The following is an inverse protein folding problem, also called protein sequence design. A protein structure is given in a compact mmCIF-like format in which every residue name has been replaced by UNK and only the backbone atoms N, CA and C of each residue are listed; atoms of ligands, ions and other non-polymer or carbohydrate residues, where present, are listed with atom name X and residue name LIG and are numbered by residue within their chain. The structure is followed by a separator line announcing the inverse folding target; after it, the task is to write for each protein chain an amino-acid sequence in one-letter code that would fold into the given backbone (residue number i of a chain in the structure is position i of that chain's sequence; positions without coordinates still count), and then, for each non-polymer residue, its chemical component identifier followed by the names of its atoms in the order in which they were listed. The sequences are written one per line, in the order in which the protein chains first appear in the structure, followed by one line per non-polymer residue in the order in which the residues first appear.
data_IF_958318004464
#
_entry.id   IF_958318004464
#
_cell.length_a   1.000
_cell.length_b   1.000
_cell.length_c   1.000
_cell.angle_alpha   90.00
_cell.angle_beta   90.00
_cell.angle_gamma   90.00
#
_symmetry.space_group_name_H-M   'P 1'
#
loop_
_entity.id
_entity.type
_entity.pdbx_description
1 polymer ?
#
# COMPACT_ATOMS: atom_id res chain seq x y z
N UNK A 1 -5.07 -20.10 -25.99
CA UNK A 1 -5.70 -20.13 -25.10
C UNK A 1 -4.95 -19.62 -24.07
N UNK A 2 -4.80 -18.14 -23.60
CA UNK A 2 -3.68 -17.91 -22.36
C UNK A 2 -4.51 -17.82 -21.05
N UNK A 3 -4.09 -18.51 -20.59
CA UNK A 3 -4.58 -18.77 -18.90
C UNK A 3 -4.34 -17.41 -18.25
N UNK A 4 -5.59 -16.87 -17.43
CA UNK A 4 -5.73 -15.54 -17.25
C UNK A 4 -4.64 -15.88 -15.90
N UNK A 5 -3.88 -14.66 -15.96
CA UNK A 5 -2.91 -14.55 -14.48
C UNK A 5 -3.95 -14.37 -13.48
N UNK A 6 -3.87 -15.77 -12.34
CA UNK A 6 -4.59 -15.47 -11.24
C UNK A 6 -4.21 -14.00 -10.46
N UNK A 7 -4.86 -13.23 -9.78
CA UNK A 7 -4.67 -12.09 -9.07
C UNK A 7 -4.05 -12.85 -7.89
N UNK A 8 -3.78 -11.61 -6.54
CA UNK A 8 -3.49 -11.66 -5.23
C UNK A 8 -5.17 -12.32 -4.61
N UNK A 9 -4.27 -13.77 -3.83
CA UNK A 9 -5.26 -14.59 -3.17
C UNK A 9 -5.35 -14.48 -1.37
N UNK A 10 -6.04 -14.76 -0.68
CA UNK A 10 -6.45 -14.73 1.07
C UNK A 10 -5.09 -15.34 1.06
N UNK A 11 -4.65 -17.06 0.70
CA UNK A 11 -3.14 -17.19 0.89
C UNK A 11 -2.38 -16.34 0.84
N UNK A 12 -2.00 -15.52 -0.77
CA UNK A 12 -1.02 -15.19 -0.58
C UNK A 12 -0.48 -13.57 0.09
N UNK A 13 -2.20 -12.99 0.80
CA UNK A 13 -2.08 -11.79 1.87
C UNK A 13 -1.46 -12.91 3.28
N UNK A 14 -2.40 -13.60 3.96
CA UNK A 14 -1.71 -14.66 5.13
C UNK A 14 0.11 -14.56 4.99
N UNK A 15 0.58 -15.35 4.14
CA UNK A 15 2.16 -15.60 3.41
C UNK A 15 2.93 -14.05 3.74
N UNK A 16 2.37 -12.91 3.20
CA UNK A 16 2.91 -11.43 3.05
C UNK A 16 2.83 -11.19 4.90
N UNK A 17 1.54 -11.46 5.47
CA UNK A 17 1.61 -10.58 6.64
C UNK A 17 2.35 -11.76 7.88
N UNK A 18 2.52 -12.57 7.40
CA UNK A 18 3.54 -13.51 8.25
C UNK A 18 4.71 -12.68 8.38
N UNK A 19 5.29 -12.62 7.02
CA UNK A 19 6.76 -12.35 6.83
C UNK A 19 7.13 -10.60 6.80
N UNK A 20 6.06 -9.54 7.29
CA UNK A 20 5.73 -8.58 8.02
C UNK A 20 5.61 -8.80 9.09
N UNK A 21 5.27 -9.78 9.83
CA UNK A 21 5.28 -9.69 11.41
C UNK A 21 6.57 -9.35 11.67
N UNK A 22 7.99 -10.43 11.31
CA UNK A 22 8.88 -10.26 11.39
C UNK A 22 10.04 -9.07 11.73
N UNK A 23 8.99 -7.82 10.95
CA UNK A 23 9.47 -6.50 10.66
C UNK A 23 8.67 -5.60 11.67
N UNK A 24 8.28 -6.32 12.17
CA UNK A 24 6.98 -5.01 13.04
C UNK A 24 7.12 -5.04 14.43
N UNK A 25 7.21 -4.28 15.22
CA UNK A 25 7.01 -3.85 16.49
C UNK A 25 5.88 -4.97 17.46
N UNK A 26 5.98 -5.21 18.11
CA UNK A 26 4.91 -5.97 18.85
C UNK A 26 3.87 -5.02 19.15
N UNK A 27 2.41 -5.82 19.20
CA UNK A 27 1.41 -4.19 19.34
C UNK A 27 1.19 -4.23 18.20
N UNK A 28 1.30 -3.76 16.94
CA UNK A 28 1.56 -3.10 15.96
C UNK A 28 -0.12 -3.59 15.55
N UNK A 29 -0.62 -2.58 15.08
CA UNK A 29 -1.80 -2.07 14.55
C UNK A 29 -1.95 -2.08 12.69
N UNK A 30 -2.68 -2.78 12.47
CA UNK A 30 -2.57 -3.03 10.87
C UNK A 30 -4.32 -2.36 10.50
N UNK A 31 -3.79 -1.30 9.49
CA UNK A 31 -4.87 -0.67 8.46
C UNK A 31 -5.33 -1.38 7.41
N UNK A 32 -6.34 -1.79 6.78
CA UNK A 32 -6.57 -2.09 5.78
C UNK A 32 -7.67 -2.07 5.17
N UNK A 33 -8.11 -1.77 3.62
CA UNK A 33 -9.58 -1.67 4.00
C UNK A 33 -10.41 -3.57 3.16
N UNK A 34 -11.54 -2.84 2.72
CA UNK A 34 -12.52 -3.82 3.28
C UNK A 34 -12.31 -5.26 2.00
N UNK A 35 -11.43 -4.92 1.09
CA UNK A 35 -11.22 -6.38 -0.12
C UNK A 35 -11.22 -7.60 0.50
N UNK A 36 -12.34 -8.14 -0.07
CA UNK A 36 -12.60 -9.83 0.12
C UNK A 36 -11.37 -10.46 0.15
N UNK A 37 -10.45 -10.20 0.03
CA UNK A 37 -9.03 -11.29 0.04
C UNK A 37 -8.60 -10.78 1.47
N UNK A 38 -8.76 -9.95 2.10
CA UNK A 38 -8.56 -9.55 3.99
C UNK A 38 -9.22 -9.88 4.54
N UNK A 39 -10.44 -10.84 4.23
CA UNK A 39 -11.39 -12.07 5.46
C UNK A 39 -11.81 -11.10 6.49
N UNK A 40 -12.01 -10.16 7.09
CA UNK A 40 -12.32 -9.60 8.41
C UNK A 40 -11.88 -8.70 8.80
N UNK A 41 -10.34 -8.29 8.80
CA UNK A 41 -9.55 -7.93 9.33
C UNK A 41 -9.43 -6.77 9.99
N UNK A 42 -9.48 -5.97 11.26
CA UNK A 42 -9.85 -4.67 11.72
C UNK A 42 -10.23 -3.69 10.15
N UNK A 43 -11.73 -2.78 10.16
CA UNK A 43 -11.94 -2.73 8.64
C UNK A 43 -11.91 -0.41 9.23
N UNK A 44 -11.77 -0.42 8.07
CA UNK A 44 -11.61 0.89 7.64
C UNK A 44 -13.57 0.74 7.30
N UNK A 45 -13.90 2.00 7.29
CA UNK A 45 -15.63 1.95 7.13
C UNK A 45 -15.74 1.85 5.33
N UNK A 46 -16.49 1.53 5.01
CA UNK A 46 -16.42 0.89 3.44
C UNK A 46 -16.70 1.97 2.58
N UNK A 47 -16.29 1.85 1.71
CA UNK A 47 -15.61 2.93 0.32
C UNK A 47 -15.06 4.26 1.47
N UNK A 48 -14.56 4.06 1.77
CA UNK A 48 -13.77 5.40 2.94
C UNK A 48 -12.09 4.98 2.32
N UNK A 49 -11.60 5.67 1.26
CA UNK A 49 -10.16 5.49 0.55
C UNK A 49 -9.52 7.11 0.94
N UNK A 50 -10.22 7.89 1.70
CA UNK A 50 -9.41 9.06 2.65
C UNK A 50 -9.14 8.45 3.84
N UNK A 51 -9.70 7.51 4.24
CA UNK A 51 -9.31 7.15 5.57
C UNK A 51 -8.34 5.64 5.63
N UNK A 52 -7.92 5.57 4.41
CA UNK A 52 -6.46 4.63 3.97
C UNK A 52 -5.22 5.35 3.87
N UNK A 53 -4.08 5.29 4.57
CA UNK A 53 -2.92 6.02 5.18
C UNK A 53 -2.02 5.55 3.65
N UNK A 54 -2.62 4.55 3.10
CA UNK A 54 -1.59 4.20 1.29
C UNK A 54 -2.04 5.28 0.52
N UNK A 55 -3.37 5.81 0.52
CA UNK A 55 -3.69 6.47 -0.80
C UNK A 55 -2.56 7.75 -0.83
N UNK A 56 -2.88 8.34 0.11
CA UNK A 56 -1.82 9.46 -0.01
C UNK A 56 0.01 9.29 -0.74
N UNK A 57 0.56 8.56 -0.18
CA UNK A 57 1.28 7.57 -1.03
C UNK A 57 1.52 7.01 -2.35
N UNK A 58 0.26 6.24 -2.49
CA UNK A 58 -0.21 6.18 -3.76
C UNK A 58 -0.22 7.61 -4.51
N UNK A 59 -0.32 8.39 -4.38
CA UNK A 59 -0.49 9.66 -4.99
C UNK A 59 0.56 10.54 -5.19
N UNK A 60 1.30 10.22 -3.97
CA UNK A 60 2.62 10.60 -4.39
C UNK A 60 3.91 9.56 -5.83
N UNK A 61 3.45 8.58 -5.53
CA UNK A 61 4.05 7.49 -6.48
C UNK A 61 3.49 7.67 -7.81
N UNK A 62 2.18 7.99 -7.91
CA UNK A 62 1.95 7.92 -9.28
C UNK A 62 1.95 9.93 -9.88
N UNK A 63 2.05 10.53 -9.09
CA UNK A 63 2.78 12.22 -9.88
C UNK A 63 3.88 11.53 -10.41
N UNK A 64 4.63 11.18 -9.48
CA UNK A 64 6.61 11.10 -10.16
C UNK A 64 6.36 9.82 -11.51
N UNK A 65 5.81 8.76 -11.33
CA UNK A 65 5.53 7.95 -12.35
C UNK A 65 5.25 8.61 -13.65
N UNK A 66 4.07 9.08 -13.34
CA UNK A 66 3.40 10.03 -14.37
C UNK A 66 4.28 10.58 -15.45
N UNK A 67 5.35 11.58 -15.04
CA UNK A 67 6.48 12.20 -15.30
C UNK A 67 7.47 11.83 -16.09
N UNK A 68 7.47 9.62 -16.17
CA UNK A 68 8.74 9.25 -16.49
C UNK A 68 8.20 8.29 -17.46
N UNK A 69 9.28 8.52 -18.61
CA UNK A 69 8.82 7.60 -19.80
C UNK A 69 9.38 6.25 -19.55
N UNK A 70 8.38 5.31 -18.90
CA UNK A 70 8.49 3.94 -18.98
C UNK A 70 8.13 3.10 -20.34
N UNK A 71 9.12 2.52 -20.70
CA UNK A 71 8.32 1.06 -21.67
C UNK A 71 8.19 -0.88 -21.32
N UNK A 72 8.78 -0.51 -20.35
CA UNK A 72 8.16 -2.00 -19.71
C UNK A 72 8.00 -2.52 -18.67
N UNK A 73 7.33 -2.97 -17.51
CA UNK A 73 6.86 -3.69 -17.04
C UNK A 73 8.21 -3.33 -15.69
N UNK A 74 9.64 -3.93 -16.14
CA UNK A 74 10.69 -3.94 -15.17
C UNK A 74 10.53 -2.39 -14.69
N UNK A 75 10.78 -2.33 -15.90
CA UNK A 75 11.57 -0.22 -15.82
C UNK A 75 10.24 0.42 -14.92
N UNK A 76 8.77 0.03 -15.06
CA UNK A 76 7.75 0.27 -14.19
C UNK A 76 8.13 0.20 -12.42
N UNK A 77 8.16 -1.14 -12.35
CA UNK A 77 9.15 -1.62 -10.82
C UNK A 77 10.39 -1.23 -10.59
N UNK A 78 11.56 -0.94 -11.57
CA UNK A 78 12.19 0.04 -11.29
C UNK A 78 12.19 1.42 -10.52
N UNK A 79 11.72 1.86 -11.75
CA UNK A 79 11.06 3.51 -11.40
C UNK A 79 10.14 3.57 -9.68
N UNK A 80 9.59 2.67 -9.76
CA UNK A 80 8.84 2.62 -8.18
C UNK A 80 9.46 2.43 -6.90
N UNK A 81 10.68 1.53 -7.28
CA UNK A 81 11.36 1.31 -6.11
C UNK A 81 12.56 1.77 -5.83
N UNK A 82 12.80 2.86 -6.45
CA UNK A 82 13.67 4.04 -6.47
C UNK A 82 12.76 5.11 -6.31
N UNK A 83 11.98 5.38 -6.53
CA UNK A 83 10.97 6.67 -6.04
C UNK A 83 10.94 6.46 -4.27
N UNK A 84 10.31 4.76 -3.92
CA UNK A 84 10.16 4.32 -2.49
C UNK A 84 11.95 4.85 -1.75
N UNK A 85 13.00 4.54 -2.11
CA UNK A 85 13.74 4.25 -1.93
C UNK A 85 14.60 6.09 -1.67
N UNK A 86 13.85 7.35 -2.41
CA UNK A 86 14.37 8.10 -2.48
C UNK A 86 13.61 9.11 -1.43
N UNK A 87 12.40 8.92 -1.52
CA UNK A 87 11.23 10.12 -1.23
C UNK A 87 10.52 9.28 -0.55
N UNK A 88 10.66 8.03 0.01
CA UNK A 88 9.41 7.65 0.94
C UNK A 88 10.37 7.75 2.11
N UNK A 89 10.47 9.04 2.91
CA UNK A 89 11.37 9.15 4.45
C UNK A 89 9.98 9.21 5.21
N UNK A 90 10.80 8.74 6.70
CA UNK A 90 9.61 8.51 7.88
C UNK A 90 9.15 9.63 7.79
N UNK A 91 9.68 11.10 7.83
CA UNK A 91 8.79 11.94 7.83
C UNK A 91 7.28 12.38 6.89
N UNK A 92 7.31 11.91 5.37
CA UNK A 92 6.29 11.66 4.67
C UNK A 92 5.38 10.50 4.84
N UNK A 93 5.79 9.67 5.61
CA UNK A 93 4.97 8.37 5.72
C UNK A 93 4.07 9.24 7.51
N UNK A 94 4.51 9.78 8.26
CA UNK A 94 4.62 9.80 9.33
C UNK A 94 3.22 11.56 8.85
N UNK A 95 3.33 12.95 8.09
CA UNK A 95 2.78 13.62 7.45
C UNK A 95 1.39 12.66 6.89
N UNK A 96 1.71 11.74 6.34
CA UNK A 96 0.72 10.95 6.02
C UNK A 96 -0.12 10.72 6.43
N UNK A 97 0.10 9.54 7.97
CA UNK A 97 -0.65 8.91 8.69
C UNK A 97 -1.08 10.37 9.09
N UNK A 98 -0.29 11.60 9.90
CA UNK A 98 -1.61 12.69 10.45
C UNK A 98 -2.38 13.32 9.80
N UNK A 99 -2.20 13.20 8.43
CA UNK A 99 -3.48 13.68 7.65
C UNK A 99 -4.57 12.87 7.70
N UNK A 100 -4.65 11.79 8.08
CA UNK A 100 -5.45 10.94 8.06
C UNK A 100 -6.44 11.01 9.53
N UNK A 101 -5.36 10.90 10.37
CA UNK A 101 -5.49 11.22 12.07
C UNK A 101 -6.94 12.09 12.15
N UNK A 102 -6.52 12.90 11.23
CA UNK A 102 -7.45 14.56 11.31
C UNK A 102 -8.93 13.95 11.10
N UNK A 103 -8.95 12.64 10.28
CA UNK A 103 -10.71 12.35 9.89
C UNK A 103 -11.44 11.50 11.02
N UNK A 104 -11.12 10.82 12.09
CA UNK A 104 -10.92 10.53 13.06
C UNK A 104 -11.02 10.97 14.63
N UNK A 105 -10.63 12.38 14.13
CA UNK A 105 -11.08 13.18 15.52
C UNK A 105 -12.08 13.61 15.44
#
# INVERSE_FOLDING_TARGET
WEKKKTGTTSTNICNFLVQLQDHCPTESIIVMDNAQIHGGIEFLPKYSPFLNPIKLVFNIIKIDVKNKEIQSKLGLAEAIRELINDKMTPEICSKSFLHFQKFYS
#
